data_IF_305779522002
#
_entry.id   IF_305779522002
#
_cell.length_a   1.000
_cell.length_b   1.000
_cell.length_c   1.000
_cell.angle_alpha   90.00
_cell.angle_beta   90.00
_cell.angle_gamma   90.00
#
_symmetry.space_group_name_H-M   'P 1'
#
loop_
_entity.id
_entity.type
_entity.pdbx_description
1 polymer ?
#
# COMPACT_ATOMS: atom_id res chain seq x y z
N UNK A 1 39.60 -22.65 -21.47
CA UNK A 1 38.45 -22.67 -21.78
C UNK A 1 38.03 -22.05 -20.21
N UNK A 2 38.24 -21.41 -19.74
CA UNK A 2 37.92 -20.81 -18.06
C UNK A 2 37.50 -19.69 -17.10
N UNK A 3 37.57 -18.41 -18.21
CA UNK A 3 37.29 -16.90 -17.50
C UNK A 3 36.56 -16.51 -18.17
N UNK A 4 35.76 -17.04 -18.99
CA UNK A 4 34.62 -16.28 -19.82
C UNK A 4 33.17 -16.95 -19.27
N UNK A 5 33.25 -17.81 -18.30
CA UNK A 5 32.08 -18.81 -17.87
C UNK A 5 31.66 -17.61 -16.74
N UNK A 6 32.56 -16.85 -16.09
CA UNK A 6 32.13 -16.28 -14.91
C UNK A 6 31.36 -14.83 -14.93
N UNK A 7 31.84 -14.48 -16.31
CA UNK A 7 31.09 -13.01 -15.95
C UNK A 7 29.74 -13.61 -17.04
N UNK A 8 28.81 -14.52 -17.28
CA UNK A 8 27.95 -14.76 -18.00
C UNK A 8 27.19 -15.03 -17.04
N UNK A 9 27.31 -15.76 -15.55
CA UNK A 9 26.47 -15.91 -14.61
C UNK A 9 26.47 -14.51 -13.31
N UNK A 10 26.98 -13.76 -13.74
CA UNK A 10 26.54 -12.62 -12.58
C UNK A 10 25.89 -11.70 -13.80
N UNK A 11 25.66 -11.68 -14.77
CA UNK A 11 24.42 -11.53 -15.61
C UNK A 11 23.00 -11.77 -15.40
N UNK A 12 23.30 -13.16 -15.14
CA UNK A 12 21.92 -13.98 -15.07
C UNK A 12 20.87 -13.84 -13.31
N UNK A 13 21.68 -13.07 -12.17
CA UNK A 13 21.20 -12.53 -11.53
C UNK A 13 20.63 -11.36 -11.07
N UNK A 14 20.06 -10.31 -12.23
CA UNK A 14 19.30 -9.96 -11.21
C UNK A 14 18.21 -10.71 -10.90
N UNK A 15 18.28 -10.58 -9.90
CA UNK A 15 16.80 -11.36 -9.15
C UNK A 15 16.27 -10.32 -9.62
N UNK A 16 14.81 -10.74 -9.88
CA UNK A 16 13.73 -9.48 -10.12
C UNK A 16 13.19 -10.12 -8.83
N UNK A 17 13.42 -8.91 -7.73
CA UNK A 17 12.77 -8.43 -6.23
C UNK A 17 11.93 -8.02 -7.14
N UNK A 18 10.13 -9.23 -6.68
CA UNK A 18 9.55 -8.50 -7.35
C UNK A 18 9.04 -7.49 -6.47
N UNK A 19 8.98 -6.17 -6.87
CA UNK A 19 8.08 -5.04 -5.80
C UNK A 19 7.03 -5.57 -5.22
N UNK A 20 6.84 -5.84 -3.80
CA UNK A 20 6.20 -5.90 -3.16
C UNK A 20 5.66 -4.78 -2.30
N UNK A 21 4.21 -4.24 -2.83
CA UNK A 21 3.79 -3.37 -1.59
C UNK A 21 4.00 -4.12 0.38
N UNK A 22 4.13 -3.79 1.32
CA UNK A 22 3.91 -4.45 2.77
C UNK A 22 2.43 -3.27 3.55
N UNK A 23 1.64 -4.13 3.79
CA UNK A 23 0.30 -3.08 4.72
C UNK A 23 0.22 -3.61 6.38
N UNK A 24 -0.26 -2.83 6.76
CA UNK A 24 -0.82 -2.92 8.07
C UNK A 24 -1.60 -2.24 8.93
N UNK A 25 -2.90 -2.54 9.71
CA UNK A 25 -3.39 -1.81 10.19
C UNK A 25 -3.70 -1.07 11.30
N UNK A 26 -4.01 -0.24 12.04
CA UNK A 26 -4.31 0.33 13.55
C UNK A 26 -6.00 0.28 13.95
N UNK A 27 -6.15 -0.41 14.95
CA UNK A 27 -7.45 -0.21 14.88
C UNK A 27 -7.76 -1.11 16.77
N UNK A 28 -8.28 -0.43 17.45
CA UNK A 28 -8.37 -0.73 18.89
C UNK A 28 -7.08 -0.25 19.81
N UNK A 29 -6.34 0.88 19.19
CA UNK A 29 -4.79 0.82 20.32
C UNK A 29 -3.86 0.76 19.46
N UNK A 30 -3.94 -0.65 18.59
CA UNK A 30 -2.74 -1.36 18.41
C UNK A 30 -2.32 -1.11 16.73
N UNK A 31 -1.12 -1.28 16.37
CA UNK A 31 -1.01 -1.69 15.18
C UNK A 31 -0.53 -3.16 14.95
N UNK A 32 -1.31 -3.96 13.71
CA UNK A 32 -0.83 -5.13 13.65
C UNK A 32 0.72 -5.17 12.89
N UNK A 33 0.37 -6.48 13.04
CA UNK A 33 2.37 -6.35 11.60
C UNK A 33 2.08 -6.17 9.98
N UNK A 34 3.21 -5.78 9.83
CA UNK A 34 3.64 -5.43 8.71
C UNK A 34 3.16 -6.97 7.90
N UNK A 35 2.57 -6.87 6.98
CA UNK A 35 2.05 -8.46 5.86
C UNK A 35 2.33 -7.83 4.66
N UNK A 36 3.02 -8.99 3.59
CA UNK A 36 3.23 -8.95 2.61
C UNK A 36 1.96 -7.97 1.72
N UNK A 37 1.76 -7.70 1.04
CA UNK A 37 0.60 -7.59 -0.15
C UNK A 37 0.18 -8.82 -1.12
N UNK A 38 1.36 -9.51 -0.94
CA UNK A 38 1.10 -10.67 -1.93
C UNK A 38 0.83 -12.22 -1.07
N UNK A 39 0.23 -11.57 0.38
CA UNK A 39 0.74 -13.04 1.04
C UNK A 39 -1.19 -12.45 1.69
N UNK A 40 -1.64 -13.03 0.85
CA UNK A 40 -3.30 -13.13 1.37
C UNK A 40 -3.39 -14.39 0.78
N UNK A 41 -2.40 -15.54 0.90
CA UNK A 41 -2.86 -17.21 0.55
C UNK A 41 -2.84 -18.15 1.25
N UNK A 42 -3.29 -17.77 2.50
CA UNK A 42 -3.67 -19.23 3.18
C UNK A 42 -4.80 -18.78 4.45
N UNK A 43 -5.92 -18.73 3.60
CA UNK A 43 -7.29 -19.40 4.38
C UNK A 43 -8.15 -18.85 3.67
N UNK A 44 -8.17 -18.11 2.80
CA UNK A 44 -9.47 -17.55 1.97
C UNK A 44 -9.16 -17.22 0.54
N UNK A 45 -8.00 -17.01 -0.04
CA UNK A 45 -7.70 -17.25 -1.31
C UNK A 45 -7.45 -18.02 -1.95
N UNK A 46 -8.71 -18.28 -2.68
CA UNK A 46 -8.77 -19.25 -3.73
C UNK A 46 -7.86 -18.80 -4.96
N UNK A 47 -6.76 -19.38 -5.68
CA UNK A 47 -5.98 -18.64 -6.63
C UNK A 47 -7.21 -18.96 -7.20
N UNK A 48 -6.71 -17.83 -8.21
CA UNK A 48 -7.28 -17.64 -9.75
C UNK A 48 -7.52 -18.61 -10.37
N UNK A 49 -8.26 -19.28 -12.11
CA UNK A 49 -8.27 -20.55 -11.99
C UNK A 49 -7.37 -21.57 -12.61
N UNK A 50 -5.84 -20.06 -12.27
CA UNK A 50 -4.61 -20.96 -12.94
C UNK A 50 -3.39 -20.68 -11.76
N UNK A 51 -3.70 -20.05 -10.29
CA UNK A 51 -3.04 -20.95 -9.36
C UNK A 51 -2.14 -19.23 -8.97
N UNK A 52 -2.60 -18.54 -9.44
CA UNK A 52 -2.11 -16.93 -8.97
C UNK A 52 -2.86 -16.24 -7.77
N UNK A 53 -2.21 -15.94 -6.57
CA UNK A 53 -2.29 -15.34 -5.07
C UNK A 53 -2.79 -13.81 -5.87
N UNK A 54 -3.75 -13.19 -5.48
CA UNK A 54 -3.66 -11.78 -5.92
C UNK A 54 -2.87 -10.77 -5.47
N UNK A 55 -2.30 -10.32 -6.35
CA UNK A 55 -0.65 -9.34 -6.51
C UNK A 55 -1.70 -7.99 -6.41
N UNK A 56 -1.30 -7.15 -5.21
CA UNK A 56 -2.02 -5.79 -5.08
C UNK A 56 -0.80 -4.95 -6.24
N UNK A 57 -1.40 -3.91 -7.06
CA UNK A 57 -0.46 -2.84 -7.42
C UNK A 57 -1.01 -1.25 -7.54
N UNK A 58 -0.14 -0.78 -7.35
CA UNK A 58 -0.13 0.60 -7.45
C UNK A 58 -0.26 1.92 -8.23
N UNK A 59 -1.24 3.08 -8.58
CA UNK A 59 -0.79 3.43 -9.39
C UNK A 59 -1.22 5.02 -8.65
N UNK A 60 -0.84 6.02 -9.23
CA UNK A 60 -0.76 7.24 -8.82
C UNK A 60 0.67 8.63 -8.85
N UNK A 61 0.99 9.18 -7.44
CA UNK A 61 2.14 9.99 -7.30
C UNK A 61 2.69 9.31 -5.62
N UNK A 62 3.62 10.11 -5.65
CA UNK A 62 3.40 11.12 -4.21
C UNK A 62 2.67 11.38 -3.40
N UNK A 63 1.59 12.34 -3.22
CA UNK A 63 0.75 12.92 -2.90
C UNK A 63 -0.52 12.03 -2.40
N UNK A 64 -0.26 10.96 -3.89
CA UNK A 64 -1.52 9.83 -3.36
C UNK A 64 -1.65 9.54 -4.65
N UNK A 65 -2.20 7.93 -4.24
CA UNK A 65 -2.06 6.89 -4.75
C UNK A 65 -3.41 5.75 -4.86
N UNK A 66 -3.60 5.05 -5.98
CA UNK A 66 -4.88 3.95 -5.71
C UNK A 66 -4.26 2.64 -5.53
N UNK A 67 -4.79 2.04 -4.71
CA UNK A 67 -4.02 0.31 -4.47
C UNK A 67 -5.57 -0.60 -5.24
N UNK A 68 -4.88 -1.43 -6.44
CA UNK A 68 -5.75 -2.24 -7.24
C UNK A 68 -5.03 -3.64 -7.49
N UNK A 69 -6.28 -5.32 -7.47
CA UNK A 69 -5.58 -6.15 -7.77
C UNK A 69 -5.21 -6.11 -8.99
N UNK A 70 -3.85 -6.58 -9.43
CA UNK A 70 -2.76 -7.03 -10.55
C UNK A 70 -3.73 -7.20 -11.79
N UNK A 71 -4.73 -7.98 -11.43
CA UNK A 71 -5.49 -8.16 -13.02
C UNK A 71 -7.01 -7.07 -13.24
N UNK A 72 -6.97 -5.93 -12.43
CA UNK A 72 -8.32 -5.05 -12.70
C UNK A 72 -7.76 -3.80 -13.34
N UNK A 73 -8.00 -3.09 -13.53
CA UNK A 73 -8.14 -1.81 -14.36
C UNK A 73 -7.55 -0.46 -12.68
N UNK A 74 -6.74 0.32 -13.17
CA UNK A 74 -6.49 1.12 -11.69
C UNK A 74 -7.75 1.89 -11.34
N UNK A 75 -9.01 1.82 -12.25
CA UNK A 75 -9.85 2.46 -11.85
C UNK A 75 -10.97 1.32 -11.13
N UNK A 76 -10.65 0.42 -10.78
CA UNK A 76 -11.20 -0.60 -10.52
C UNK A 76 -10.48 -0.78 -8.58
N UNK A 77 -9.55 0.16 -8.13
CA UNK A 77 -9.17 0.03 -6.84
C UNK A 77 -10.31 -0.02 -5.59
N UNK A 78 -9.04 -0.63 -4.80
CA UNK A 78 -9.85 -1.48 -3.14
C UNK A 78 -9.87 -0.35 -2.28
N UNK A 79 -8.48 0.61 -2.52
CA UNK A 79 -8.61 2.06 -1.45
C UNK A 79 -7.17 2.82 -2.36
N UNK A 80 -7.70 4.18 -2.17
CA UNK A 80 -7.39 5.39 -2.73
C UNK A 80 -7.09 6.37 -1.60
N UNK A 81 -5.70 6.91 -1.67
CA UNK A 81 -6.06 8.36 -0.07
C UNK A 81 -5.28 9.58 -1.89
N UNK A 82 -5.58 10.61 -1.34
CA UNK A 82 -4.87 12.05 -1.36
C UNK A 82 -4.44 13.12 -0.71
N UNK A 83 -2.88 13.21 -0.40
CA UNK A 83 -2.94 14.23 0.63
C UNK A 83 -3.12 15.63 0.13
N UNK A 84 -3.01 16.40 0.33
CA UNK A 84 -3.49 17.74 -0.17
C UNK A 84 -2.46 18.82 0.29
N UNK A 85 -1.99 19.58 -0.77
CA UNK A 85 -1.00 20.29 -0.82
C UNK A 85 0.06 19.47 -0.37
N UNK A 86 0.43 18.74 -0.81
CA UNK A 86 2.03 17.66 -0.93
C UNK A 86 2.59 18.87 -1.92
N UNK A 87 4.04 18.98 -1.23
CA UNK A 87 5.11 19.33 -1.84
C UNK A 87 6.16 18.52 -1.80
N UNK A 88 7.00 18.28 -2.57
CA UNK A 88 8.31 17.44 -2.48
C UNK A 88 9.39 18.22 -1.39
N UNK A 89 9.50 18.29 -0.35
CA UNK A 89 10.39 18.87 0.82
C UNK A 89 12.39 19.06 -0.03
N UNK A 90 13.11 20.29 0.31
CA UNK A 90 14.09 20.26 -0.06
C UNK A 90 14.66 19.41 0.54
N UNK A 91 16.37 19.19 0.14
CA UNK A 91 17.31 18.75 0.68
C UNK A 91 17.39 18.90 2.04
N UNK A 92 17.82 20.40 2.31
CA UNK A 92 17.99 20.58 3.80
C UNK A 92 16.80 19.61 4.52
N UNK A 93 15.66 20.18 4.66
CA UNK A 93 14.32 20.09 5.11
C UNK A 93 14.21 18.51 5.13
N UNK A 94 14.59 17.23 4.12
CA UNK A 94 14.66 16.06 4.10
C UNK A 94 15.44 15.35 5.64
N UNK A 95 16.71 16.09 5.59
CA UNK A 95 17.87 15.89 6.29
C UNK A 95 17.37 16.25 7.18
N UNK A 96 16.72 17.29 8.01
CA UNK A 96 16.33 17.67 9.24
C UNK A 96 15.36 16.31 9.73
N UNK A 97 14.54 15.89 8.80
CA UNK A 97 13.37 15.11 9.46
C UNK A 97 13.73 13.76 9.53
N UNK A 98 14.68 13.91 8.88
CA UNK A 98 15.75 11.88 8.83
C UNK A 98 16.36 11.74 10.06
N UNK A 99 17.21 13.17 11.00
CA UNK A 99 17.87 13.46 11.77
C UNK A 99 17.17 13.12 13.33
N UNK A 100 16.35 13.62 13.13
CA UNK A 100 15.06 13.92 13.90
C UNK A 100 13.83 13.32 14.38
N UNK A 101 13.53 12.42 13.03
CA UNK A 101 12.64 11.53 12.50
C UNK A 101 10.80 12.32 12.91
N UNK A 102 10.81 13.15 12.40
CA UNK A 102 10.04 13.93 12.08
C UNK A 102 9.25 13.62 11.13
N UNK A 103 7.53 12.79 11.06
CA UNK A 103 6.60 12.44 10.05
C UNK A 103 6.48 13.85 9.79
N UNK A 104 5.95 14.16 8.21
CA UNK A 104 5.79 14.40 7.45
C UNK A 104 3.60 14.64 7.82
N UNK A 105 2.87 16.10 7.75
CA UNK A 105 1.66 15.14 8.45
C UNK A 105 0.90 16.20 7.05
N UNK A 106 -0.25 15.72 6.36
CA UNK A 106 -0.60 16.14 5.41
C UNK A 106 -2.26 16.29 5.73
N UNK A 107 -3.17 17.35 5.81
CA UNK A 107 -4.41 16.69 5.56
C UNK A 107 -5.12 16.06 4.27
N UNK A 108 -6.17 15.13 4.33
CA UNK A 108 -5.90 14.68 2.64
C UNK A 108 -8.12 13.97 2.98
N UNK A 109 -7.99 13.12 1.92
CA UNK A 109 -8.89 12.24 2.07
C UNK A 109 -8.16 10.65 1.70
N UNK A 110 -9.46 10.09 1.43
CA UNK A 110 -9.43 8.18 1.50
C UNK A 110 -10.97 7.82 0.90
N UNK A 111 -10.69 7.14 -0.81
CA UNK A 111 -11.93 6.40 -1.05
C UNK A 111 -11.34 4.96 -0.47
N UNK A 112 -12.71 3.55 -0.05
CA UNK A 112 -12.71 2.75 -0.12
C UNK A 112 -13.93 1.88 0.16
N UNK A 113 -14.14 1.14 -0.36
CA UNK A 113 -15.32 0.24 -0.28
C UNK A 113 -15.94 -0.99 1.60
N UNK A 114 -16.86 -0.91 1.69
CA UNK A 114 -18.00 -1.13 2.29
C UNK A 114 -18.90 -2.60 1.82
N UNK A 115 -19.43 -3.35 2.31
CA UNK A 115 -20.53 -4.17 2.34
C UNK A 115 -21.90 -4.37 3.41
N UNK A 116 -23.20 -4.81 3.17
CA UNK A 116 -23.52 -5.69 4.14
C UNK A 116 -23.13 -5.82 5.20
N UNK A 117 -22.18 -6.62 4.89
CA UNK A 117 -21.53 -7.71 5.93
C UNK A 117 -20.33 -7.09 7.35
N UNK A 118 -19.77 -6.24 6.46
CA UNK A 118 -18.87 -5.09 7.00
C UNK A 118 -19.18 -3.69 6.55
N UNK A 119 -20.21 -3.15 7.36
CA UNK A 119 -20.93 -1.76 6.85
C UNK A 119 -19.62 -0.57 7.00
N UNK A 120 -18.27 -0.99 8.20
CA UNK A 120 -17.64 0.39 8.24
C UNK A 120 -16.44 -0.59 8.15
N UNK A 121 -15.30 0.71 8.18
CA UNK A 121 -13.83 0.65 7.90
C UNK A 121 -13.44 -0.54 8.90
N UNK A 122 -13.65 -0.14 10.26
CA UNK A 122 -13.38 -1.06 11.25
C UNK A 122 -13.82 -2.42 11.03
N UNK A 123 -15.47 -2.72 10.77
CA UNK A 123 -15.73 -3.79 10.44
C UNK A 123 -14.52 -5.19 9.27
N UNK A 124 -14.07 -3.90 8.31
CA UNK A 124 -13.68 -4.53 6.97
C UNK A 124 -12.00 -4.74 7.52
N UNK A 125 -11.30 -4.14 8.63
CA UNK A 125 -10.20 -4.85 8.99
C UNK A 125 -10.31 -5.35 9.99
N UNK A 126 -11.08 -5.45 10.47
CA UNK A 126 -11.30 -6.77 11.49
C UNK A 126 -11.49 -8.14 10.90
N UNK A 127 -12.78 -7.96 10.32
CA UNK A 127 -13.12 -9.33 9.18
C UNK A 127 -11.85 -9.39 8.13
N UNK A 128 -11.19 -9.00 7.66
CA UNK A 128 -10.09 -8.91 6.42
C UNK A 128 -9.53 -10.71 6.14
N UNK A 129 -9.24 -11.30 7.47
CA UNK A 129 -8.78 -12.14 7.16
C UNK A 129 -7.22 -12.70 7.54
N UNK A 130 -6.49 -12.68 6.64
CA UNK A 130 -4.78 -12.49 6.85
C UNK A 130 -4.41 -11.32 6.53
N UNK A 131 -5.51 -10.23 5.45
CA UNK A 131 -4.78 -9.08 5.16
C UNK A 131 -5.36 -7.72 5.82
N UNK A 132 -4.98 -7.16 7.33
CA UNK A 132 -5.41 -6.11 7.65
C UNK A 132 -5.40 -4.61 7.18
N UNK A 133 -6.30 -4.98 5.57
CA UNK A 133 -6.88 -4.28 4.38
C UNK A 133 -8.16 -3.77 3.81
N UNK A 134 -8.08 -2.63 3.28
CA UNK A 134 -9.55 -2.57 2.65
C UNK A 134 -9.52 -2.84 1.45
N UNK A 135 -9.44 -4.32 1.32
CA UNK A 135 -9.39 -4.90 -0.30
C UNK A 135 -10.59 -5.49 -0.74
N UNK A 136 -11.80 -4.37 -0.38
CA UNK A 136 -13.01 -5.02 -0.94
C UNK A 136 -12.72 -4.10 -2.24
N UNK A 137 -13.28 -4.51 -3.67
CA UNK A 137 -13.45 -4.44 -4.95
C UNK A 137 -15.11 -3.88 -5.15
N UNK A 138 -14.91 -3.03 -6.02
CA UNK A 138 -16.56 -2.47 -6.68
C UNK A 138 -17.36 -3.47 -7.21
N UNK A 139 -16.53 -4.56 -7.97
CA UNK A 139 -17.27 -5.72 -8.38
C UNK A 139 -17.83 -6.63 -7.47
N UNK A 140 -17.78 -6.44 -6.22
CA UNK A 140 -18.60 -7.14 -5.21
C UNK A 140 -19.79 -6.81 -4.90
N UNK A 141 -21.02 -7.84 -4.82
CA UNK A 141 -21.96 -7.87 -4.73
C UNK A 141 -22.35 -6.74 -3.29
N UNK A 142 -22.87 -5.75 -3.80
CA UNK A 142 -23.49 -5.00 -2.60
C UNK A 142 -22.40 -3.91 -2.11
N UNK A 143 -20.94 -4.23 -2.88
CA UNK A 143 -20.16 -3.10 -2.84
C UNK A 143 -20.41 -1.55 -2.81
N UNK A 144 -20.04 -0.63 -1.39
CA UNK A 144 -20.50 0.52 -1.60
C UNK A 144 -19.00 1.32 -1.73
N UNK A 145 -18.82 2.66 -2.35
CA UNK A 145 -17.65 3.36 -2.02
C UNK A 145 -18.16 4.40 -1.11
N UNK A 146 -17.03 4.56 -0.17
CA UNK A 146 -17.25 5.49 0.57
C UNK A 146 -16.18 6.34 0.91
N UNK A 147 -15.77 7.49 1.33
CA UNK A 147 -14.98 8.70 1.48
C UNK A 147 -14.91 8.97 2.41
N UNK A 148 -13.72 9.41 3.50
CA UNK A 148 -13.70 10.27 4.44
C UNK A 148 -12.30 11.26 4.44
N UNK A 149 -12.73 12.06 4.90
CA UNK A 149 -10.86 12.95 5.79
C UNK A 149 -9.84 12.32 6.43
N UNK A 150 -8.62 12.36 5.99
CA UNK A 150 -7.64 11.59 5.89
C UNK A 150 -6.68 12.35 6.64
N UNK A 151 -5.94 11.87 7.96
CA UNK A 151 -4.38 12.58 8.28
C UNK A 151 -3.65 11.68 7.37
N UNK A 152 -2.68 12.04 6.81
CA UNK A 152 -1.75 11.56 5.73
C UNK A 152 -0.50 11.65 6.68
N UNK A 153 0.05 10.41 6.77
CA UNK A 153 1.59 10.41 7.25
C UNK A 153 2.43 10.23 6.92
N UNK A 154 3.61 10.61 6.54
CA UNK A 154 4.38 10.36 5.48
C UNK A 154 5.59 10.28 6.29
N UNK A 155 6.83 9.09 6.47
CA UNK A 155 7.78 8.40 7.36
C UNK A 155 8.82 9.62 7.00
N UNK A 156 10.28 10.25 7.61
CA UNK A 156 11.03 10.61 6.81
C UNK A 156 11.69 10.32 5.98
N UNK A 157 12.55 10.98 4.82
CA UNK A 157 13.06 9.84 3.92
C UNK A 157 13.86 10.69 3.12
N UNK A 158 14.88 10.02 2.54
CA UNK A 158 16.23 10.72 1.63
C UNK A 158 15.51 10.71 0.25
N UNK A 159 15.15 10.18 -0.38
CA UNK A 159 15.72 10.47 -1.90
C UNK A 159 13.97 10.21 -2.20
N UNK A 160 12.75 9.20 -2.15
CA UNK A 160 11.73 9.37 -2.16
C UNK A 160 10.57 8.80 -0.99
N UNK A 161 9.26 9.08 -0.62
CA UNK A 161 8.56 8.48 -0.19
C UNK A 161 8.41 7.18 -0.06
N UNK A 162 8.24 6.50 1.11
CA UNK A 162 8.13 4.92 1.06
C UNK A 162 7.06 4.51 2.12
N UNK A 163 6.86 4.87 3.27
CA UNK A 163 6.36 4.76 4.23
C UNK A 163 5.19 5.36 4.61
N UNK A 164 3.92 5.34 4.02
CA UNK A 164 2.59 5.98 4.70
C UNK A 164 1.83 5.57 5.84
N UNK A 165 1.31 6.10 7.11
CA UNK A 165 0.27 6.29 7.62
C UNK A 165 -0.85 6.72 7.50
N UNK A 166 -2.44 6.04 7.21
CA UNK A 166 -3.36 7.36 6.52
C UNK A 166 -4.32 6.76 7.71
N UNK A 167 -4.65 7.92 8.44
CA UNK A 167 -5.27 7.70 9.65
C UNK A 167 -6.98 8.32 9.10
N UNK A 168 -7.92 8.05 8.95
CA UNK A 168 -9.10 8.11 9.10
C UNK A 168 -10.41 7.19 10.02
N UNK A 169 -11.68 7.82 10.36
CA UNK A 169 -12.43 6.96 11.09
C UNK A 169 -12.47 6.05 12.20
N UNK A 170 -11.11 7.12 13.01
CA UNK A 170 -10.67 6.22 13.97
C UNK A 170 -9.96 5.11 14.14
N UNK A 171 -9.07 4.41 12.71
CA UNK A 171 -8.29 3.20 12.14
C UNK A 171 -7.07 4.04 11.56
N UNK A 172 -5.83 3.36 11.19
CA UNK A 172 -5.35 3.85 10.32
C UNK A 172 -4.55 2.85 9.37
N UNK A 173 -4.26 2.87 8.61
CA UNK A 173 -3.52 1.79 7.29
C UNK A 173 -2.32 2.27 7.03
N UNK A 174 -1.11 1.81 7.14
CA UNK A 174 0.36 1.52 6.67
C UNK A 174 0.17 0.90 5.54
N UNK A 175 1.56 1.39 4.62
CA UNK A 175 1.67 1.40 3.55
C UNK A 175 2.78 1.52 3.09
N UNK A 176 3.78 0.70 3.10
CA UNK A 176 4.91 0.50 2.94
C UNK A 176 5.10 0.43 0.98
N UNK A 177 5.76 1.11 0.69
CA UNK A 177 6.42 0.87 -1.35
C UNK A 177 7.32 0.07 -1.33
N UNK A 178 8.54 -0.50 -0.05
CA UNK A 178 9.47 -1.48 -0.37
C UNK A 178 10.58 -0.14 -1.59
N UNK A 179 10.35 -1.73 -2.64
CA UNK A 179 11.71 -0.94 -3.67
C UNK A 179 10.19 0.01 -5.26
N UNK A 180 9.30 -0.23 -4.84
CA UNK A 180 8.52 0.51 -5.94
C UNK A 180 8.73 2.44 -5.41
N UNK A 181 8.58 2.72 -6.92
CA UNK A 181 8.78 4.42 -7.19
C UNK A 181 7.81 5.10 -8.31
N UNK A 182 7.71 6.34 -8.02
CA UNK A 182 6.56 6.74 -8.75
C UNK A 182 7.02 7.12 -10.20
N UNK A 183 7.38 7.54 -10.82
CA UNK A 183 7.85 8.01 -12.31
C UNK A 183 7.70 9.78 -12.15
N UNK A 184 8.57 10.33 -12.16
CA UNK A 184 8.05 11.67 -12.13
C UNK A 184 8.40 12.50 -13.82
#
# INVERSE_FOLDING_TARGET
MGKKILTLLLFLASLSISAQIRVCAYYDGYWGEWEDGAVGGFLFGMPDTYGNLPYFKIYGNYSGFCIYYSDSHPSDYTFKFQANNYVTPDKKTKKAHLKNNIWYEYNGTVEYYVDDDRPTIRDILKNSGFVHFPALKPSIKNARKRSANATIKIAPYKDHPKIYNIWFEEVGVGIDLGTIYFRE
#
